data_IF_886755925824
#
_entry.id   IF_886755925824
#
_cell.length_a   1.000
_cell.length_b   1.000
_cell.length_c   1.000
_cell.angle_alpha   90.00
_cell.angle_beta   90.00
_cell.angle_gamma   90.00
#
_symmetry.space_group_name_H-M   'P 1'
#
loop_
_entity.id
_entity.type
_entity.pdbx_description
1 polymer ?
#
# COMPACT_ATOMS: atom_id res chain seq x y z
N UNK A 1 -18.49 -0.61 -12.56
CA UNK A 1 -17.46 -1.59 -12.69
C UNK A 1 -17.80 -2.40 -13.84
N UNK A 2 -16.78 -2.27 -14.85
CA UNK A 2 -17.53 -2.83 -15.42
C UNK A 2 -16.36 -4.71 -15.57
N UNK A 3 -17.20 -5.59 -16.35
CA UNK A 3 -16.74 -6.95 -16.05
C UNK A 3 -15.22 -7.40 -16.59
N UNK A 4 -14.33 -7.49 -16.25
CA UNK A 4 -12.88 -7.68 -16.75
C UNK A 4 -12.78 -8.01 -17.83
N UNK A 5 -12.74 -7.79 -19.22
CA UNK A 5 -12.17 -8.52 -20.16
C UNK A 5 -10.66 -8.62 -20.58
N UNK A 6 -10.57 -9.53 -21.09
CA UNK A 6 -9.24 -10.30 -21.10
C UNK A 6 -7.71 -9.29 -21.18
N UNK A 7 -7.60 -8.36 -21.81
CA UNK A 7 -7.00 -7.29 -21.73
C UNK A 7 -6.89 -6.59 -20.45
N UNK A 8 -7.96 -6.41 -19.70
CA UNK A 8 -8.24 -5.88 -18.33
C UNK A 8 -7.51 -7.12 -17.79
N UNK A 9 -7.11 -8.22 -17.78
CA UNK A 9 -6.85 -9.28 -16.77
C UNK A 9 -5.10 -8.84 -16.89
N UNK A 10 -4.09 -9.04 -18.13
CA UNK A 10 -3.04 -8.34 -18.39
C UNK A 10 -2.61 -7.40 -17.67
N UNK A 11 -3.50 -6.42 -17.84
CA UNK A 11 -3.24 -5.30 -16.91
C UNK A 11 -3.10 -5.26 -15.45
N UNK A 12 -4.04 -5.90 -14.92
CA UNK A 12 -3.43 -6.13 -13.79
C UNK A 12 -2.77 -7.42 -13.18
N UNK A 13 -2.31 -8.66 -14.00
CA UNK A 13 -1.10 -8.72 -13.96
C UNK A 13 0.35 -8.06 -13.57
N UNK A 14 0.09 -6.90 -14.76
CA UNK A 14 1.59 -5.98 -14.67
C UNK A 14 1.36 -5.42 -13.39
N UNK A 15 0.34 -4.48 -13.15
CA UNK A 15 -0.42 -4.12 -12.40
C UNK A 15 0.15 -4.66 -10.55
N UNK A 16 -0.04 -6.06 -10.81
CA UNK A 16 0.19 -7.19 -9.36
C UNK A 16 2.00 -6.70 -9.29
N UNK A 17 2.93 -7.20 -10.38
CA UNK A 17 4.08 -7.66 -10.38
C UNK A 17 4.48 -5.83 -9.93
N UNK A 18 3.90 -4.77 -10.53
CA UNK A 18 4.86 -3.28 -10.13
C UNK A 18 4.55 -3.28 -8.48
N UNK A 19 3.33 -3.66 -8.13
CA UNK A 19 3.18 -3.34 -6.99
C UNK A 19 3.69 -4.76 -5.78
N UNK A 20 3.97 -5.58 -6.38
CA UNK A 20 4.49 -6.95 -5.70
C UNK A 20 6.28 -6.07 -5.82
N UNK A 21 6.79 -5.77 -6.40
CA UNK A 21 7.98 -4.84 -6.11
C UNK A 21 8.21 -3.97 -5.05
N UNK A 22 7.39 -3.10 -5.37
CA UNK A 22 6.63 -1.75 -4.17
C UNK A 22 6.42 -2.66 -2.71
N UNK A 23 5.88 -3.65 -2.50
CA UNK A 23 5.30 -3.92 -1.37
C UNK A 23 6.80 -5.11 -0.99
N UNK A 24 7.59 -5.32 -1.52
CA UNK A 24 9.43 -5.71 -1.37
C UNK A 24 9.73 -4.26 -0.58
N UNK A 25 10.04 -3.62 -1.06
CA UNK A 25 10.43 -2.35 -0.84
C UNK A 25 9.86 -1.95 0.27
N UNK A 26 8.58 -2.06 0.35
CA UNK A 26 8.03 -1.12 1.52
C UNK A 26 8.03 -2.53 2.97
N UNK A 27 8.20 -3.57 2.56
CA UNK A 27 8.83 -4.54 3.70
C UNK A 27 10.12 -3.79 4.59
N UNK A 28 10.95 -3.97 3.41
CA UNK A 28 12.34 -3.82 3.39
C UNK A 28 12.53 -2.31 4.16
N UNK A 29 11.72 -1.04 3.55
CA UNK A 29 11.81 0.17 4.35
C UNK A 29 11.37 0.15 5.96
N UNK A 30 10.30 -0.68 6.30
CA UNK A 30 9.67 -0.64 7.50
C UNK A 30 10.60 -1.44 8.45
N UNK A 31 11.21 -2.55 7.89
CA UNK A 31 12.16 -3.40 8.97
C UNK A 31 13.68 -2.47 9.31
N UNK A 32 14.08 -1.81 7.83
CA UNK A 32 15.06 -0.95 8.18
C UNK A 32 14.87 0.16 9.60
N UNK A 33 14.01 0.55 9.20
CA UNK A 33 13.05 2.22 10.36
C UNK A 33 13.24 1.41 11.82
N UNK A 34 13.09 0.22 11.92
CA UNK A 34 12.76 -0.63 13.07
C UNK A 34 14.51 -1.00 13.56
N UNK A 35 15.00 -0.93 13.03
CA UNK A 35 16.61 -1.25 13.36
C UNK A 35 17.00 -0.07 13.43
N UNK A 36 17.01 0.90 12.47
CA UNK A 36 17.38 2.08 13.01
C UNK A 36 17.30 2.71 14.14
N UNK A 37 15.90 3.17 14.60
CA UNK A 37 15.58 3.30 15.89
C UNK A 37 15.61 2.73 16.75
N UNK A 38 16.41 1.09 17.12
CA UNK A 38 16.56 0.38 17.88
C UNK A 38 18.35 0.61 17.77
N UNK A 39 18.83 0.35 17.22
CA UNK A 39 20.29 0.59 17.20
C UNK A 39 20.83 2.31 17.24
N UNK A 40 19.85 3.15 16.83
CA UNK A 40 21.13 4.25 16.92
C UNK A 40 19.98 4.99 18.40
N UNK A 41 19.55 4.64 18.72
CA UNK A 41 18.96 5.12 20.20
C UNK A 41 18.32 3.96 21.26
N UNK A 42 18.60 3.12 21.47
CA UNK A 42 19.02 2.17 22.50
C UNK A 42 18.23 2.75 23.99
N UNK A 43 18.99 3.51 24.05
CA UNK A 43 18.40 4.36 25.41
C UNK A 43 17.49 5.13 25.71
N UNK A 44 17.60 5.31 24.39
CA UNK A 44 15.79 6.74 24.64
C UNK A 44 14.52 5.89 24.92
N UNK A 45 13.69 6.56 25.70
CA UNK A 45 12.67 5.69 26.01
C UNK A 45 11.77 6.05 24.71
N UNK A 46 10.70 4.93 24.68
CA UNK A 46 9.63 4.81 23.69
C UNK A 46 8.98 5.63 23.58
N UNK A 47 8.58 6.58 24.46
CA UNK A 47 7.91 7.64 24.99
C UNK A 47 8.44 9.14 24.29
N UNK A 48 9.56 9.44 24.17
CA UNK A 48 10.37 10.28 23.66
C UNK A 48 10.48 10.22 22.18
N UNK A 49 10.99 9.04 21.33
CA UNK A 49 10.69 8.92 20.05
C UNK A 49 9.93 8.69 19.45
N UNK A 50 8.48 8.59 20.40
CA UNK A 50 7.01 8.91 20.02
C UNK A 50 6.70 10.28 20.10
N UNK A 51 6.93 10.82 20.72
CA UNK A 51 7.05 12.33 20.81
C UNK A 51 7.42 12.56 19.95
N UNK A 52 8.80 12.56 19.32
CA UNK A 52 9.22 12.98 18.29
C UNK A 52 8.84 12.70 16.91
N UNK A 53 8.42 11.83 16.51
CA UNK A 53 7.41 11.25 15.59
C UNK A 53 6.47 12.15 15.15
N UNK A 54 5.60 12.00 16.51
CA UNK A 54 4.41 12.45 16.91
C UNK A 54 4.21 13.80 16.34
N UNK A 55 5.70 14.73 17.14
CA UNK A 55 5.77 16.34 16.61
C UNK A 55 5.70 16.72 15.40
N UNK A 56 6.49 15.80 14.32
CA UNK A 56 6.78 15.66 13.16
C UNK A 56 5.52 15.47 12.54
N UNK A 57 4.35 13.97 12.69
CA UNK A 57 3.08 14.04 12.16
C UNK A 57 2.44 15.15 12.53
N UNK A 58 2.38 16.03 13.59
CA UNK A 58 1.31 16.72 14.21
C UNK A 58 1.57 18.06 13.23
N UNK A 59 2.97 18.05 13.18
CA UNK A 59 3.25 19.48 11.58
C UNK A 59 2.88 19.53 10.86
N UNK A 60 3.12 18.27 10.23
CA UNK A 60 2.49 17.94 8.84
C UNK A 60 0.50 18.34 8.95
N UNK A 61 0.38 17.53 10.05
CA UNK A 61 -1.29 17.96 9.88
C UNK A 61 -1.92 18.97 10.18
N UNK A 62 -0.79 19.88 10.96
CA UNK A 62 -1.67 21.14 10.68
C UNK A 62 -1.08 22.08 9.47
N UNK A 63 -0.41 21.63 8.73
CA UNK A 63 0.08 22.27 7.48
C UNK A 63 -1.18 21.80 6.29
N UNK A 64 -0.87 20.20 6.70
CA UNK A 64 -2.22 19.60 5.51
C UNK A 64 -2.83 18.58 6.38
N UNK A 65 -4.14 18.74 6.84
CA UNK A 65 -4.62 17.63 7.92
C UNK A 65 -5.08 16.62 6.83
N UNK A 66 -4.49 16.64 5.82
CA UNK A 66 -5.39 15.04 4.83
C UNK A 66 -4.43 14.55 4.32
N UNK A 67 -3.13 14.75 4.41
CA UNK A 67 -1.78 14.27 4.45
C UNK A 67 -1.43 13.00 5.54
N UNK A 68 -2.35 13.07 6.13
CA UNK A 68 -2.05 12.16 7.68
C UNK A 68 -3.22 11.35 8.09
N UNK A 69 -2.98 10.54 9.03
CA UNK A 69 -4.21 9.52 10.14
C UNK A 69 -4.14 8.73 8.95
N UNK A 70 -5.05 7.74 9.51
CA UNK A 70 -5.32 5.95 8.74
C UNK A 70 -5.11 5.84 7.47
N UNK A 71 -5.66 6.58 6.48
CA UNK A 71 -5.57 6.78 5.31
C UNK A 71 -6.90 6.35 4.53
N UNK A 72 -8.04 5.95 5.47
CA UNK A 72 -9.45 5.51 5.51
C UNK A 72 -10.24 6.85 4.09
N UNK A 73 -10.23 7.76 4.94
CA UNK A 73 -10.60 8.96 3.71
C UNK A 73 -10.12 9.23 2.58
N UNK A 74 -8.61 9.19 2.88
CA UNK A 74 -7.74 9.14 1.50
C UNK A 74 -8.65 8.07 0.16
N UNK A 75 -8.72 6.73 0.53
CA UNK A 75 -8.91 5.76 0.03
C UNK A 75 -10.37 5.96 -0.71
N UNK A 76 -11.38 6.47 0.05
CA UNK A 76 -12.47 6.88 -0.29
C UNK A 76 -12.31 8.41 -1.46
N UNK A 77 -11.54 9.20 -1.04
CA UNK A 77 -11.30 10.29 -1.89
C UNK A 77 -10.55 9.57 -3.03
N UNK A 78 -9.62 8.51 -3.45
CA UNK A 78 -8.92 8.32 -4.41
C UNK A 78 -10.38 6.77 -5.35
N UNK A 79 -10.69 6.41 -4.32
CA UNK A 79 -12.66 5.79 -5.02
C UNK A 79 -13.27 6.35 -5.37
N UNK A 80 -13.46 7.86 -5.25
CA UNK A 80 -14.20 8.28 -6.11
C UNK A 80 -14.20 9.64 -6.79
N UNK A 81 -12.38 9.25 -7.58
CA UNK A 81 -11.95 9.39 -8.51
C UNK A 81 -11.20 11.14 -8.57
N UNK A 82 -11.71 11.36 -7.04
CA UNK A 82 -11.50 12.92 -6.82
C UNK A 82 -10.01 13.14 -7.10
N UNK A 83 -8.72 12.67 -7.32
CA UNK A 83 -7.11 12.90 -7.49
C UNK A 83 -6.98 12.93 -8.73
N UNK A 84 -6.12 13.99 -9.48
CA UNK A 84 -5.30 14.15 -10.78
C UNK A 84 -4.06 13.21 -10.15
N UNK A 85 -3.32 13.27 -11.19
CA UNK A 85 -1.86 11.79 -11.54
C UNK A 85 -0.63 12.45 -10.33
N UNK A 86 -0.77 13.99 -10.24
CA UNK A 86 0.35 14.80 -9.48
C UNK A 86 -0.13 14.68 -8.25
N UNK A 87 -1.32 14.81 -7.55
CA UNK A 87 -1.68 14.97 -6.21
C UNK A 87 -1.62 13.54 -6.14
N UNK A 88 -2.23 12.32 -6.71
CA UNK A 88 -1.77 10.97 -6.32
C UNK A 88 -0.40 10.65 -6.22
N UNK A 89 0.61 10.92 -6.88
CA UNK A 89 2.32 11.03 -6.73
C UNK A 89 2.41 11.10 -5.39
N UNK A 90 2.32 12.64 -5.17
CA UNK A 90 2.36 13.58 -3.73
C UNK A 90 2.20 12.58 -2.48
N UNK A 91 0.66 12.08 -3.07
CA UNK A 91 0.43 11.64 -1.46
C UNK A 91 0.59 9.90 -1.68
N UNK A 92 1.24 9.27 -2.23
CA UNK A 92 1.93 7.90 -2.52
C UNK A 92 2.96 8.17 -1.66
N UNK A 93 4.14 9.64 -1.98
CA UNK A 93 5.64 9.81 -1.87
C UNK A 93 5.14 10.10 -0.22
N UNK A 94 4.82 10.44 -0.08
CA UNK A 94 4.34 11.37 1.56
C UNK A 94 3.70 9.84 2.33
N UNK A 95 2.37 9.21 1.67
CA UNK A 95 2.03 8.15 3.00
C UNK A 95 3.24 6.87 3.16
N UNK A 96 4.31 7.36 2.17
CA UNK A 96 5.58 5.83 1.79
C UNK A 96 6.53 5.84 3.44
N UNK A 97 6.71 7.49 2.92
CA UNK A 97 7.39 8.29 4.11
C UNK A 97 6.75 8.03 5.44
N UNK A 98 5.63 8.46 5.73
CA UNK A 98 4.91 8.54 6.86
C UNK A 98 4.97 7.22 7.92
N UNK A 99 4.34 6.42 7.10
CA UNK A 99 3.74 5.19 7.38
C UNK A 99 5.25 4.56 7.72
N UNK A 100 6.18 4.39 7.38
CA UNK A 100 7.84 3.62 7.68
C UNK A 100 8.22 4.51 9.15
N UNK A 101 7.88 6.04 8.96
CA UNK A 101 8.32 6.56 9.87
C UNK A 101 8.07 6.37 11.05
N UNK A 102 6.27 5.96 11.20
CA UNK A 102 5.68 6.36 11.93
C UNK A 102 5.26 4.75 12.88
N UNK A 103 5.82 3.35 12.24
CA UNK A 103 5.75 2.09 12.53
C UNK A 103 7.22 1.86 13.82
N UNK A 104 8.42 2.56 12.87
CA UNK A 104 9.72 2.34 13.72
C UNK A 104 10.00 2.74 14.93
N UNK A 105 9.35 3.35 15.85
CA UNK A 105 9.71 3.43 16.99
C UNK A 105 8.87 2.69 18.07
N UNK A 106 8.42 1.70 17.41
CA UNK A 106 7.66 0.68 18.08
C UNK A 106 6.54 1.15 18.76
N UNK A 107 6.28 1.96 18.21
CA UNK A 107 4.44 2.77 18.38
C UNK A 107 3.16 1.91 18.42
N UNK A 108 2.66 1.36 19.01
CA UNK A 108 1.40 0.71 18.75
C UNK A 108 0.65 0.92 17.78
N UNK A 109 0.26 -0.09 16.93
CA UNK A 109 -0.27 0.48 15.86
C UNK A 109 -0.41 -0.47 14.22
N UNK A 110 -1.45 -0.45 13.67
CA UNK A 110 -1.49 -1.30 12.69
C UNK A 110 -0.51 -0.73 10.97
N UNK A 111 -0.27 -1.71 10.54
CA UNK A 111 0.02 -1.59 8.94
C UNK A 111 -1.05 -1.32 8.13
N UNK A 112 -1.81 -2.10 8.54
CA UNK A 112 -3.32 -2.46 8.22
C UNK A 112 -3.79 -1.51 6.55
N UNK A 113 -4.31 -0.32 7.10
CA UNK A 113 -5.04 0.92 6.66
C UNK A 113 -4.10 1.28 5.68
N UNK A 114 -2.93 2.10 5.91
CA UNK A 114 -1.94 2.61 5.12
C UNK A 114 -1.49 1.48 3.84
N UNK A 115 -1.34 0.42 4.13
CA UNK A 115 -1.21 -0.94 2.83
C UNK A 115 -2.47 -0.54 1.81
N UNK A 116 -3.81 -0.80 2.43
CA UNK A 116 -4.44 -0.26 1.49
C UNK A 116 -4.81 0.76 0.81
N UNK A 117 -4.51 2.37 1.38
CA UNK A 117 -4.09 3.16 0.84
C UNK A 117 -2.93 3.34 0.26
N UNK A 118 -1.87 2.99 0.39
CA UNK A 118 -0.56 2.88 -0.75
C UNK A 118 -0.88 2.05 -1.92
N UNK A 119 -1.45 0.85 -1.89
CA UNK A 119 -2.45 0.25 -2.98
C UNK A 119 -3.41 1.06 -4.22
N UNK A 120 -4.21 1.58 -3.05
CA UNK A 120 -5.46 2.28 -3.67
C UNK A 120 -4.84 3.32 -4.29
N UNK A 121 -3.79 3.91 -4.15
CA UNK A 121 -2.94 5.29 -5.21
C UNK A 121 -2.30 4.67 -6.43
N UNK A 122 -1.60 3.75 -5.70
CA UNK A 122 -0.82 2.96 -7.05
C UNK A 122 -1.35 2.42 -8.09
N UNK A 123 -2.87 1.57 -7.71
CA UNK A 123 -3.44 0.98 -8.54
C UNK A 123 -4.66 2.48 -9.71
N UNK A 124 -4.39 3.48 -8.78
CA UNK A 124 -5.49 5.02 -9.21
C UNK A 124 -4.14 5.20 -10.01
N UNK A 125 -3.35 5.54 -9.95
CA UNK A 125 -1.81 5.96 -10.89
C UNK A 125 -1.79 4.88 -11.79
N UNK A 126 -1.20 3.93 -11.60
CA UNK A 126 -1.48 3.03 -12.85
C UNK A 126 -2.66 3.36 -14.30
N UNK A 127 -3.84 3.27 -13.31
CA UNK A 127 -4.80 3.16 -14.51
C UNK A 127 -4.44 4.96 -15.08
N UNK A 128 -4.69 5.96 -14.14
CA UNK A 128 -4.58 7.36 -14.88
C UNK A 128 -3.13 7.48 -15.87
N UNK A 129 -2.15 6.43 -16.10
CA UNK A 129 -0.99 6.17 -16.76
C UNK A 129 -1.32 5.75 -18.07
N UNK A 130 -2.04 5.02 -17.69
CA UNK A 130 -2.44 4.31 -18.87
C UNK A 130 -3.43 4.65 -19.98
N UNK A 131 -4.37 5.64 -19.34
CA UNK A 131 -5.29 6.86 -19.84
C UNK A 131 -4.59 7.86 -20.45
N UNK A 132 -3.62 7.92 -20.70
CA UNK A 132 -2.38 8.80 -20.93
C UNK A 132 -1.98 9.00 -22.16
N UNK A 133 -1.85 7.32 -22.31
CA UNK A 133 -1.50 6.87 -23.55
C UNK A 133 -2.27 6.44 -24.55
N UNK A 134 -2.71 7.38 -25.69
CA UNK A 134 -3.32 7.29 -26.66
C UNK A 134 -3.77 5.84 -27.47
N UNK A 135 -2.49 5.64 -27.58
CA UNK A 135 -1.97 4.38 -28.48
C UNK A 135 -2.70 3.30 -28.13
N UNK A 136 -3.20 3.19 -26.64
CA UNK A 136 -3.71 1.50 -25.98
C UNK A 136 -5.14 1.34 -26.76
N UNK A 137 -5.95 2.62 -27.18
CA UNK A 137 -7.23 2.98 -27.52
C UNK A 137 -7.69 2.28 -26.03
N UNK A 138 -7.52 2.40 -25.07
CA UNK A 138 -8.15 1.33 -24.03
C UNK A 138 -8.20 2.22 -22.55
N UNK A 139 -9.98 2.25 -22.44
CA UNK A 139 -10.16 3.50 -21.01
C UNK A 139 -9.60 2.37 -19.60
N UNK A 140 -8.82 2.52 -19.25
CA UNK A 140 -8.74 1.85 -17.53
C UNK A 140 -9.97 2.78 -16.85
N UNK A 141 -10.76 2.26 -15.93
CA UNK A 141 -11.22 2.66 -14.91
C UNK A 141 -10.58 2.34 -13.90
N UNK A 142 -10.11 3.90 -13.34
CA UNK A 142 -9.28 4.17 -12.31
C UNK A 142 -9.88 3.34 -10.81
N UNK A 143 -11.24 3.32 -10.56
CA UNK A 143 -11.23 2.88 -9.43
C UNK A 143 -11.60 1.01 -9.55
N UNK A 144 -11.50 0.74 -10.28
CA UNK A 144 -11.31 -0.79 -10.49
C UNK A 144 -9.46 -0.85 -10.35
N UNK A 145 -8.78 -0.65 -10.65
CA UNK A 145 -7.84 -0.54 -11.21
C UNK A 145 -7.59 0.09 -9.63
N UNK A 146 -7.66 0.68 -8.66
CA UNK A 146 -7.21 1.38 -7.17
C UNK A 146 -7.68 0.16 -6.48
N UNK A 147 -9.04 -0.31 -6.56
CA UNK A 147 -9.52 -1.92 -5.69
C UNK A 147 -8.45 -3.09 -5.89
N UNK A 148 -7.67 -3.21 -7.59
CA UNK A 148 -7.50 -4.32 -7.53
C UNK A 148 -5.58 -4.03 -7.07
N UNK A 149 -5.00 -2.39 -6.85
CA UNK A 149 -4.08 -2.25 -6.03
C UNK A 149 -3.46 -2.76 -4.88
N UNK A 150 -5.10 -2.12 -4.57
CA UNK A 150 -5.10 -2.61 -2.54
C UNK A 150 -4.92 -4.05 -2.30
N UNK A 151 -6.02 -4.74 -2.79
CA UNK A 151 -5.67 -6.27 -2.80
C UNK A 151 -3.95 -6.61 -2.94
N UNK A 152 -3.33 -6.25 -4.03
CA UNK A 152 -2.37 -6.58 -4.40
C UNK A 152 -0.87 -5.83 -3.69
N UNK A 153 -1.10 -4.97 -3.25
CA UNK A 153 -0.28 -4.51 -2.10
C UNK A 153 0.00 -5.02 -0.82
N UNK A 154 -1.52 -5.06 -0.15
CA UNK A 154 -1.83 -5.73 0.99
C UNK A 154 -1.47 -7.38 0.45
N UNK A 155 -1.58 -8.20 -0.69
CA UNK A 155 -1.00 -9.69 -0.72
C UNK A 155 0.52 -9.49 -0.52
N UNK A 156 1.20 -8.53 -1.11
CA UNK A 156 2.89 -8.52 -1.18
C UNK A 156 2.97 -8.36 -0.41
N UNK A 157 3.26 -7.35 0.73
CA UNK A 157 3.26 -7.37 2.17
C UNK A 157 3.34 -8.00 2.86
N UNK A 158 1.53 -8.78 3.32
CA UNK A 158 1.43 -9.89 4.03
C UNK A 158 0.83 -11.06 4.20
N UNK A 159 1.27 -11.79 2.54
CA UNK A 159 1.52 -12.67 1.92
C UNK A 159 0.17 -13.24 2.54
N UNK A 160 -0.98 -12.81 1.96
CA UNK A 160 -2.66 -13.55 2.23
C UNK A 160 -3.44 -12.83 1.23
N UNK A 161 -2.64 -14.12 0.33
CA UNK A 161 -3.47 -13.19 -0.85
C UNK A 161 -5.69 -13.53 -0.97
N UNK A 162 -6.10 -14.54 -0.67
CA UNK A 162 -7.04 -15.03 -0.30
C UNK A 162 -7.69 -14.26 0.96
N UNK A 163 -7.11 -13.31 2.09
CA UNK A 163 -7.33 -12.22 2.51
C UNK A 163 -7.80 -11.10 2.02
N UNK A 164 -6.64 -11.02 1.32
CA UNK A 164 -6.89 -9.75 0.63
C UNK A 164 -7.52 -9.24 -0.35
N UNK A 165 -7.99 -10.65 -1.01
CA UNK A 165 -9.13 -10.56 -2.26
C UNK A 165 -10.66 -10.09 -1.47
N UNK A 166 -11.03 -10.92 -0.29
CA UNK A 166 -12.22 -11.28 0.45
C UNK A 166 -12.25 -9.91 1.21
N UNK A 167 -11.38 -9.17 1.74
CA UNK A 167 -11.26 -7.96 2.36
C UNK A 167 -11.66 -6.89 1.02
N UNK A 168 -11.17 -7.13 0.16
CA UNK A 168 -11.77 -5.91 -1.15
C UNK A 168 -13.22 -5.76 -1.35
N UNK A 169 -13.20 -6.93 -1.53
CA UNK A 169 -14.69 -7.24 -1.78
C UNK A 169 -15.31 -7.06 -0.84
N UNK A 170 -15.26 -7.96 0.44
CA UNK A 170 -16.38 -7.07 1.37
C UNK A 170 -16.31 -5.73 1.39
N UNK A 171 -15.59 -4.65 1.77
CA UNK A 171 -15.39 -3.24 1.95
C UNK A 171 -16.38 -2.43 0.34
N UNK A 172 -16.34 -2.91 -0.77
CA UNK A 172 -16.59 -2.31 -1.80
C UNK A 172 -17.67 -2.77 -2.82
N UNK A 173 -18.07 -4.37 -2.11
CA UNK A 173 -19.04 -5.23 -3.14
C UNK A 173 -18.70 -5.54 -4.38
N UNK A 174 -17.57 -5.18 -5.02
CA UNK A 174 -16.84 -5.48 -5.84
C UNK A 174 -17.07 -6.46 -6.62
N UNK A 175 -18.07 -7.79 -6.54
CA UNK A 175 -17.77 -9.70 -6.86
C UNK A 175 -17.06 -9.71 -7.94
N UNK A 176 -17.73 -8.74 -9.16
CA UNK A 176 -17.05 -9.09 -10.49
C UNK A 176 -15.69 -8.89 -10.92
N UNK A 177 -15.05 -8.08 -9.97
CA UNK A 177 -13.57 -7.93 -9.90
C UNK A 177 -12.55 -9.14 -9.14
N UNK A 178 -13.67 -10.94 -8.89
CA UNK A 178 -12.64 -11.31 -8.26
C UNK A 178 -11.54 -12.07 -9.58
N UNK A 179 -11.72 -11.83 -10.74
CA UNK A 179 -10.72 -12.57 -11.44
C UNK A 179 -9.44 -12.00 -11.49
N UNK A 180 -9.58 -10.55 -11.45
CA UNK A 180 -8.77 -9.57 -11.35
C UNK A 180 -8.03 -8.91 -9.96
N UNK A 181 -8.92 -9.00 -9.13
CA UNK A 181 -8.32 -9.24 -7.56
C UNK A 181 -7.08 -10.35 -7.53
N UNK A 182 -7.76 -12.19 -7.97
CA UNK A 182 -6.48 -13.11 -7.71
C UNK A 182 -5.19 -12.74 -8.75
N UNK A 183 -5.89 -13.02 -10.03
CA UNK A 183 -4.78 -12.36 -10.56
C UNK A 183 -3.53 -11.43 -10.31
N UNK A 184 -3.78 -10.18 -10.04
CA UNK A 184 -2.52 -9.18 -9.13
C UNK A 184 -2.17 -9.63 -7.93
N UNK A 185 -3.28 -10.31 -7.05
CA UNK A 185 -2.38 -10.54 -6.29
C UNK A 185 -1.05 -12.14 -6.40
N UNK A 186 -1.74 -12.68 -7.05
CA UNK A 186 -0.77 -14.50 -7.68
C UNK A 186 0.34 -13.60 -8.09
N UNK A 187 0.33 -12.37 -9.21
CA UNK A 187 1.55 -11.59 -9.47
C UNK A 187 2.24 -11.42 -8.53
N UNK A 188 1.67 -10.50 -7.53
CA UNK A 188 2.45 -9.85 -6.01
C UNK A 188 2.82 -10.71 -5.47
N UNK A 189 2.65 -11.59 -5.38
CA UNK A 189 3.18 -12.99 -4.44
C UNK A 189 4.47 -13.41 -4.93
N UNK A 190 4.13 -13.95 -6.70
CA UNK A 190 5.36 -14.30 -6.90
C UNK A 190 6.56 -13.69 -7.22
N UNK A 191 6.60 -12.01 -7.57
CA UNK A 191 7.69 -11.53 -7.30
C UNK A 191 8.06 -11.66 -6.55
N UNK A 192 7.07 -11.12 -4.82
CA UNK A 192 7.75 -10.96 -3.63
C UNK A 192 8.05 -12.40 -3.31
N UNK A 193 8.02 -13.11 -3.84
CA UNK A 193 8.71 -14.32 -3.58
C UNK A 193 10.19 -14.46 -3.94
N UNK A 194 10.32 -14.08 -5.49
CA UNK A 194 11.28 -13.94 -5.97
C UNK A 194 12.49 -13.02 -5.63
N UNK A 195 11.91 -11.91 -4.85
CA UNK A 195 12.67 -10.99 -4.18
C UNK A 195 13.02 -11.20 -3.05
N UNK A 196 13.08 -12.62 -2.73
CA UNK A 196 12.95 -13.26 -1.17
C UNK A 196 12.30 -12.38 0.08
N UNK A 197 11.60 -11.26 -0.18
CA UNK A 197 11.14 -10.48 0.79
C UNK A 197 10.17 -11.46 2.03
N UNK A 198 10.88 -11.62 3.07
CA UNK A 198 9.49 -12.70 4.06
C UNK A 198 8.51 -11.88 4.72
N UNK A 199 7.06 -12.49 4.63
CA UNK A 199 6.08 -12.16 5.10
C UNK A 199 6.51 -10.95 6.17
N UNK A 200 5.64 -9.60 6.06
CA UNK A 200 5.79 -8.81 7.19
C UNK A 200 5.57 -9.13 8.39
N UNK A 201 4.58 -10.24 8.82
CA UNK A 201 3.69 -10.01 10.21
C UNK A 201 5.10 -11.70 10.66
N UNK A 202 5.79 -12.37 9.66
CA UNK A 202 6.49 -13.28 10.09
C UNK A 202 7.76 -12.54 10.30
N UNK A 203 8.21 -11.92 10.07
CA UNK A 203 9.47 -10.93 10.41
C UNK A 203 9.30 -10.29 11.44
N UNK A 204 8.00 -9.44 11.71
CA UNK A 204 7.46 -8.82 13.17
C UNK A 204 8.07 -9.86 14.29
N UNK A 205 7.11 -10.98 13.93
CA UNK A 205 6.92 -12.17 15.14
C UNK A 205 8.36 -12.37 15.44
N UNK A 206 9.71 -13.15 14.68
CA UNK A 206 10.90 -13.33 14.77
C UNK A 206 11.68 -12.16 15.16
N UNK A 207 11.02 -10.89 15.25
CA UNK A 207 11.71 -9.72 15.94
C UNK A 207 11.50 -9.58 18.01
N UNK A 208 10.29 -10.05 18.01
CA UNK A 208 9.49 -10.20 19.30
C UNK A 208 10.75 -11.43 19.88
N UNK A 209 10.55 -12.19 19.38
CA UNK A 209 11.41 -13.91 19.68
C UNK A 209 12.81 -13.57 20.39
N UNK A 210 13.41 -12.61 19.30
CA UNK A 210 14.97 -12.37 19.18
C UNK A 210 15.13 -11.01 20.25
N UNK A 211 14.58 -10.49 20.94
CA UNK A 211 14.58 -9.36 21.73
C UNK A 211 14.35 -10.26 23.06
#
# INVERSE_FOLDING_TARGET
MVAPELANLILYAILGLIVGLMGALYNRNILFGLNLFSTTMPNIPVALKAAFVGAGVGLIAYWQPSWVGGGELQVQQVLSNNFGAQALITLLIVRWLLGSISYSPSLPGGLFAPLLLVGAISGALFAQLINFIPALAFQADTVSFALVGMAAFFTAVVRAPFTGVLLIIEMSGGVILTPGLLVACVCATLITSYMGSPPIYDSLRERMFSR
#
